data_IF_039935028044
#
_entry.id   IF_039935028044
#
_cell.length_a   1.000
_cell.length_b   1.000
_cell.length_c   1.000
_cell.angle_alpha   90.00
_cell.angle_beta   90.00
_cell.angle_gamma   90.00
#
_symmetry.space_group_name_H-M   'P 1'
#
loop_
_entity.id
_entity.type
_entity.pdbx_description
1 polymer ?
#
# COMPACT_ATOMS: atom_id res chain seq x y z
N UNK A 1 24.32 -11.97 6.26
CA UNK A 1 23.89 -11.98 5.28
C UNK A 1 22.33 -12.07 4.59
N UNK A 2 21.85 -11.74 3.42
CA UNK A 2 20.46 -11.72 3.42
C UNK A 2 19.97 -11.53 1.74
N UNK A 3 19.56 -12.46 1.55
CA UNK A 3 19.34 -12.57 -0.16
C UNK A 3 17.77 -12.81 -0.37
N UNK A 4 17.46 -12.09 -1.21
CA UNK A 4 16.32 -11.66 -1.43
C UNK A 4 15.62 -11.96 -2.93
N UNK A 5 14.18 -13.35 -3.53
CA UNK A 5 14.41 -12.96 -4.85
C UNK A 5 12.74 -12.46 -4.85
N UNK A 6 12.33 -11.80 -5.74
CA UNK A 6 11.29 -11.65 -6.17
C UNK A 6 10.59 -11.73 -7.30
N UNK A 7 9.53 -11.97 -7.89
CA UNK A 7 8.94 -12.57 -9.23
C UNK A 7 7.45 -11.47 -9.07
N UNK A 8 7.27 -10.93 -10.24
CA UNK A 8 6.00 -10.12 -10.74
C UNK A 8 5.65 -10.90 -12.14
N UNK A 9 3.81 -10.65 -11.85
CA UNK A 9 3.48 -10.95 -13.36
C UNK A 9 2.02 -10.04 -13.53
N UNK A 10 1.82 -8.95 -14.38
CA UNK A 10 0.69 -8.32 -14.42
C UNK A 10 0.29 -8.16 -15.87
N UNK A 11 -1.35 -8.08 -15.76
CA UNK A 11 -2.17 -8.21 -16.93
C UNK A 11 -2.73 -6.71 -17.49
N UNK A 12 -2.90 -5.81 -18.09
CA UNK A 12 -3.38 -5.28 -18.55
C UNK A 12 -4.95 -5.12 -19.49
N UNK A 13 -5.67 -4.68 -19.66
CA UNK A 13 -7.08 -4.73 -20.55
C UNK A 13 -7.70 -3.31 -20.43
N UNK A 14 -7.73 -3.31 -21.73
CA UNK A 14 -8.40 -2.08 -22.24
C UNK A 14 -9.99 -2.46 -22.42
N UNK A 15 -10.90 -2.04 -21.71
CA UNK A 15 -12.42 -2.45 -21.25
C UNK A 15 -13.50 -1.67 -22.41
N UNK A 16 -12.59 -0.56 -22.32
CA UNK A 16 -13.28 0.71 -23.73
C UNK A 16 -12.08 1.57 -24.16
N UNK A 17 -12.65 2.47 -24.58
CA UNK A 17 -12.00 3.92 -25.38
C UNK A 17 -11.55 4.91 -23.96
N UNK A 18 -12.31 4.61 -23.02
CA UNK A 18 -11.88 5.24 -21.91
C UNK A 18 -12.22 4.35 -20.65
N UNK A 19 -11.60 2.84 -20.43
CA UNK A 19 -12.04 2.54 -19.52
C UNK A 19 -10.73 1.42 -19.80
N UNK A 20 -9.75 0.90 -18.70
CA UNK A 20 -8.75 -0.16 -18.66
C UNK A 20 -8.63 -0.46 -17.22
N UNK A 21 -8.74 -2.01 -17.21
CA UNK A 21 -8.50 -2.39 -16.19
C UNK A 21 -7.03 -3.23 -15.70
N UNK A 22 -6.76 -3.49 -14.62
CA UNK A 22 -5.29 -4.13 -14.29
C UNK A 22 -5.47 -4.86 -12.91
N UNK A 23 -4.52 -6.09 -13.40
CA UNK A 23 -4.36 -6.73 -12.37
C UNK A 23 -2.85 -7.06 -12.12
N UNK A 24 -2.27 -7.64 -10.90
CA UNK A 24 -1.25 -7.59 -10.88
C UNK A 24 -0.73 -8.54 -9.26
N UNK A 25 0.39 -9.75 -10.12
CA UNK A 25 0.58 -10.82 -8.96
C UNK A 25 1.95 -10.52 -8.47
N UNK A 26 2.51 -10.46 -7.23
CA UNK A 26 4.03 -10.38 -6.74
C UNK A 26 4.37 -11.46 -5.92
N UNK A 27 5.37 -11.89 -5.73
CA UNK A 27 5.97 -13.17 -4.94
C UNK A 27 7.06 -13.10 -4.78
N UNK A 28 7.96 -12.48 -3.34
CA UNK A 28 9.02 -12.40 -3.02
C UNK A 28 9.37 -13.32 -1.97
N UNK A 29 10.28 -13.78 -2.08
CA UNK A 29 11.09 -14.81 -0.80
C UNK A 29 12.20 -13.90 -0.25
N UNK A 30 12.85 -14.08 1.28
CA UNK A 30 14.04 -13.29 2.07
C UNK A 30 14.36 -14.60 2.48
N UNK A 31 15.44 -14.32 2.66
CA UNK A 31 16.09 -15.27 3.28
C UNK A 31 17.68 -14.93 3.93
N UNK A 32 17.56 -15.30 5.39
CA UNK A 32 19.13 -15.04 6.27
C UNK A 32 18.39 -14.08 7.49
N UNK A 33 18.81 -13.04 8.07
CA UNK A 33 18.94 -12.34 8.81
C UNK A 33 18.15 -11.39 8.78
N UNK A 34 16.62 -11.63 9.34
CA UNK A 34 15.46 -10.70 9.59
C UNK A 34 15.40 -9.66 10.63
N UNK A 35 15.73 -10.18 11.74
CA UNK A 35 15.35 -9.10 12.90
C UNK A 35 16.25 -7.54 12.94
N UNK A 36 15.10 -7.12 13.48
CA UNK A 36 15.94 -5.58 13.51
C UNK A 36 17.27 -5.04 14.65
N UNK A 37 17.94 -4.81 14.04
CA UNK A 37 19.71 -5.19 14.46
C UNK A 37 19.54 -3.89 15.66
N UNK A 38 18.60 -2.71 15.24
CA UNK A 38 18.46 -1.65 16.79
C UNK A 38 17.27 -2.12 17.35
N UNK A 39 16.77 -3.52 17.76
CA UNK A 39 15.66 -3.86 18.83
C UNK A 39 16.60 -4.95 19.73
N UNK A 40 15.95 -4.38 20.82
CA UNK A 40 16.52 -5.34 21.98
C UNK A 40 16.20 -6.89 21.94
N UNK A 41 14.52 -6.81 21.54
CA UNK A 41 13.52 -7.81 21.53
C UNK A 41 12.88 -7.76 20.69
N UNK A 42 13.65 -8.48 19.39
CA UNK A 42 13.37 -8.61 18.22
C UNK A 42 14.16 -9.91 17.68
N UNK A 43 13.58 -11.24 17.43
CA UNK A 43 13.77 -12.43 16.53
C UNK A 43 12.72 -12.51 15.74
N UNK A 44 13.03 -12.55 14.98
CA UNK A 44 12.14 -13.14 13.87
C UNK A 44 12.80 -14.48 13.02
N UNK A 45 11.48 -14.69 12.18
CA UNK A 45 12.03 -16.06 11.60
C UNK A 45 13.48 -15.70 10.41
N UNK A 46 13.90 -16.26 10.22
CA UNK A 46 15.58 -16.23 9.52
C UNK A 46 14.68 -16.38 7.75
N UNK A 47 13.39 -16.04 7.74
CA UNK A 47 12.60 -16.52 6.41
C UNK A 47 11.72 -15.81 5.92
N UNK A 48 10.89 -15.09 5.29
CA UNK A 48 9.78 -14.39 4.83
C UNK A 48 9.51 -14.33 3.41
N UNK A 49 8.15 -15.24 3.06
CA UNK A 49 7.51 -15.07 1.76
C UNK A 49 6.27 -14.38 2.22
N UNK A 50 6.39 -13.50 1.02
CA UNK A 50 5.72 -12.31 0.43
C UNK A 50 4.48 -12.68 -0.76
N UNK A 51 3.37 -12.47 -0.42
CA UNK A 51 2.35 -12.18 -1.88
C UNK A 51 1.57 -11.37 -1.45
N UNK A 52 1.49 -10.42 -2.78
CA UNK A 52 0.47 -9.15 -3.01
C UNK A 52 -0.10 -9.76 -4.53
N UNK A 53 -1.27 -9.05 -4.22
CA UNK A 53 -2.38 -9.41 -5.26
C UNK A 53 -2.92 -8.21 -5.66
N UNK A 54 -2.90 -7.29 -6.49
CA UNK A 54 -3.45 -5.71 -7.22
C UNK A 54 -4.41 -6.01 -7.60
N UNK A 55 -5.62 -5.04 -7.96
CA UNK A 55 -6.20 -4.64 -9.15
C UNK A 55 -6.18 -3.44 -8.83
N UNK A 56 -6.50 -3.01 -10.08
CA UNK A 56 -6.61 -1.31 -10.56
C UNK A 56 -7.60 -1.46 -11.57
N UNK A 57 -8.71 -0.15 -11.33
CA UNK A 57 -9.64 0.52 -12.56
C UNK A 57 -9.30 1.69 -12.63
N UNK A 58 -9.22 2.41 -13.99
CA UNK A 58 -9.57 3.53 -14.36
C UNK A 58 -10.52 3.81 -15.40
N UNK A 59 -11.00 4.93 -15.18
CA UNK A 59 -12.29 5.49 -16.52
C UNK A 59 -12.48 6.88 -16.89
N UNK A 60 -12.26 7.56 -17.71
CA UNK A 60 -12.07 8.89 -18.02
C UNK A 60 -13.93 8.59 -18.25
N UNK A 61 -14.26 10.16 -17.67
CA UNK A 61 -15.93 10.09 -17.96
C UNK A 61 -15.99 11.62 -18.57
N UNK A 62 -16.49 11.37 -19.82
CA UNK A 62 -16.27 12.28 -20.57
C UNK A 62 -16.99 14.10 -20.55
N UNK A 63 -18.07 13.68 -19.83
CA UNK A 63 -18.85 14.56 -19.36
C UNK A 63 -18.69 14.99 -18.13
N UNK A 64 -18.02 14.69 -17.03
CA UNK A 64 -17.46 15.37 -16.36
C UNK A 64 -15.70 16.31 -16.62
N UNK A 65 -15.17 15.83 -17.72
CA UNK A 65 -14.08 15.90 -18.08
C UNK A 65 -12.90 15.43 -16.51
N UNK A 66 -13.14 14.19 -15.96
CA UNK A 66 -12.66 13.62 -15.01
C UNK A 66 -11.89 12.26 -14.98
N UNK A 67 -11.52 11.61 -14.42
CA UNK A 67 -10.66 10.40 -14.47
C UNK A 67 -11.35 9.69 -12.83
N UNK A 68 -12.08 8.41 -12.88
CA UNK A 68 -12.07 7.86 -11.64
C UNK A 68 -11.01 6.61 -11.61
N UNK A 69 -10.53 6.82 -10.19
CA UNK A 69 -9.33 6.00 -9.95
C UNK A 69 -9.71 5.04 -8.77
N UNK A 70 -9.33 3.72 -9.31
CA UNK A 70 -9.47 2.39 -8.11
C UNK A 70 -8.38 1.28 -7.88
N UNK A 71 -7.96 1.40 -6.78
CA UNK A 71 -7.11 0.83 -6.88
C UNK A 71 -7.30 -0.39 -5.36
N UNK A 72 -6.67 -1.61 -5.49
CA UNK A 72 -6.87 -2.65 -4.13
C UNK A 72 -5.61 -3.37 -4.33
N UNK A 73 -5.66 -3.98 -3.11
CA UNK A 73 -4.03 -4.59 -2.59
C UNK A 73 -4.93 -5.74 -1.74
N UNK A 74 -4.70 -6.26 -2.12
CA UNK A 74 -4.58 -7.51 -0.58
C UNK A 74 -2.95 -7.84 -0.59
N UNK A 75 -2.61 -7.89 0.56
CA UNK A 75 -1.37 -9.16 0.45
C UNK A 75 -1.09 -9.72 2.13
N UNK A 76 -0.43 -10.95 1.64
CA UNK A 76 -0.52 -12.00 3.22
C UNK A 76 1.13 -12.56 2.52
N UNK A 77 1.95 -12.77 4.30
CA UNK A 77 3.11 -13.32 4.21
C UNK A 77 3.40 -14.28 5.15
N UNK A 78 4.55 -15.30 5.52
CA UNK A 78 4.74 -16.06 6.17
C UNK A 78 4.60 -15.82 7.65
N UNK A 79 4.49 -14.97 8.10
CA UNK A 79 4.69 -14.16 9.14
C UNK A 79 3.07 -13.87 9.64
N UNK A 80 2.39 -14.78 9.35
CA UNK A 80 0.84 -14.37 9.46
C UNK A 80 0.00 -13.17 9.33
N UNK A 81 1.01 -11.94 8.76
CA UNK A 81 0.57 -10.64 8.21
C UNK A 81 -0.28 -10.69 7.18
N UNK A 82 -1.53 -10.37 7.54
CA UNK A 82 -2.64 -10.13 5.63
C UNK A 82 -2.44 -8.42 6.49
N UNK A 83 -2.94 -7.96 5.13
CA UNK A 83 -3.35 -6.48 4.72
C UNK A 83 -4.20 -6.23 3.72
N UNK A 84 -5.12 -5.25 3.50
CA UNK A 84 -6.24 -4.42 2.53
C UNK A 84 -5.51 -3.18 2.28
N UNK A 85 -5.61 -3.03 1.26
CA UNK A 85 -5.77 -1.51 1.24
C UNK A 85 -6.39 -1.00 -0.26
N UNK A 86 -7.42 -0.40 0.07
CA UNK A 86 -8.03 0.68 -0.89
C UNK A 86 -7.98 2.01 -1.15
N UNK A 87 -7.39 2.72 -2.31
CA UNK A 87 -7.92 3.66 -2.85
C UNK A 87 -8.44 4.13 -3.75
N UNK A 88 -8.93 5.36 -4.02
CA UNK A 88 -10.36 6.08 -4.51
C UNK A 88 -9.26 7.22 -4.98
N UNK A 89 -9.36 7.37 -5.97
CA UNK A 89 -9.53 8.90 -6.65
C UNK A 89 -10.02 9.57 -8.01
N UNK A 90 -10.05 10.54 -7.59
CA UNK A 90 -10.86 11.83 -9.14
C UNK A 90 -9.77 12.61 -9.45
N UNK A 91 -9.76 12.41 -10.48
CA UNK A 91 -8.85 13.46 -11.00
C UNK A 91 -9.37 14.46 -11.98
N UNK A 92 -9.77 15.32 -11.27
CA UNK A 92 -10.57 16.93 -12.21
C UNK A 92 -9.84 17.37 -13.09
N UNK A 93 -9.96 17.74 -14.92
CA UNK A 93 -9.50 18.52 -14.85
C UNK A 93 -9.97 19.74 -14.84
N UNK A 94 -9.09 20.65 -14.57
CA UNK A 94 -9.37 22.15 -14.33
C UNK A 94 -8.88 23.02 -15.67
N UNK A 95 -8.86 24.70 -15.87
CA UNK A 95 -8.62 25.27 -16.54
C UNK A 95 -6.97 25.34 -16.65
N UNK A 96 -6.45 25.48 -15.29
CA UNK A 96 -4.87 25.50 -14.90
C UNK A 96 -4.24 24.36 -14.46
N UNK A 97 -4.87 23.51 -15.13
CA UNK A 97 -4.73 21.82 -14.37
C UNK A 97 -5.33 20.53 -13.63
N UNK A 98 -4.72 19.94 -13.19
CA UNK A 98 -5.31 18.65 -12.94
C UNK A 98 -5.27 18.32 -11.14
N UNK A 99 -6.41 18.51 -10.49
CA UNK A 99 -6.72 18.53 -9.58
C UNK A 99 -7.41 16.79 -8.82
N UNK A 100 -6.38 16.04 -8.07
CA UNK A 100 -6.69 14.87 -7.66
C UNK A 100 -6.72 14.62 -6.00
N UNK A 101 -8.17 14.94 -5.36
CA UNK A 101 -8.42 14.42 -4.52
C UNK A 101 -8.40 12.97 -4.40
N UNK A 102 -8.24 12.36 -3.80
CA UNK A 102 -7.97 11.12 -2.74
C UNK A 102 -8.35 10.34 -1.51
N UNK A 103 -8.52 9.58 -1.49
CA UNK A 103 -9.37 8.66 -0.30
C UNK A 103 -8.74 6.73 -0.39
N UNK A 104 -7.48 6.99 0.95
CA UNK A 104 -7.10 5.25 1.06
C UNK A 104 -7.21 5.14 2.44
N UNK A 105 -7.67 4.07 2.45
CA UNK A 105 -8.01 3.07 3.45
C UNK A 105 -6.65 1.69 3.58
N UNK A 106 -6.73 1.61 4.67
CA UNK A 106 -5.16 0.77 4.67
C UNK A 106 -5.69 -0.21 6.16
N UNK A 107 -5.82 -2.04 6.32
CA UNK A 107 -5.94 -2.01 7.47
C UNK A 107 -5.08 -3.22 7.16
N UNK A 108 -4.43 -4.36 8.67
CA UNK A 108 -3.62 -5.07 9.15
C UNK A 108 -3.96 -6.17 9.82
N UNK A 109 -3.63 -7.37 10.55
CA UNK A 109 -3.56 -8.76 11.31
C UNK A 109 -2.27 -8.19 11.58
N UNK A 110 -1.87 -8.70 12.90
CA UNK A 110 -0.20 -8.56 13.27
C UNK A 110 0.17 -9.76 12.87
N UNK A 111 1.49 -10.03 13.23
CA UNK A 111 2.41 -10.88 12.83
C UNK A 111 1.78 -11.88 14.20
N UNK A 112 2.13 -13.02 13.62
CA UNK A 112 1.85 -14.19 14.78
C UNK A 112 2.66 -13.93 15.72
N UNK A 113 4.22 -14.07 15.98
CA UNK A 113 4.93 -13.47 16.85
C UNK A 113 4.91 -12.19 17.52
N UNK A 114 4.45 -11.11 16.77
CA UNK A 114 4.30 -9.81 17.35
C UNK A 114 3.65 -9.81 18.95
N UNK A 115 4.17 -9.06 19.66
CA UNK A 115 3.32 -8.60 21.41
C UNK A 115 3.92 -7.58 21.33
N UNK A 116 2.78 -6.45 22.27
CA UNK A 116 2.79 -5.66 23.33
C UNK A 116 4.00 -5.61 23.92
N UNK A 117 4.28 -6.79 24.97
CA UNK A 117 5.34 -6.86 25.42
C UNK A 117 5.89 -8.52 25.02
N UNK A 118 7.01 -8.30 24.21
CA UNK A 118 7.59 -9.43 23.72
C UNK A 118 7.84 -10.31 24.20
N UNK A 119 7.65 -11.62 23.99
CA UNK A 119 7.74 -13.03 24.73
C UNK A 119 9.20 -13.58 24.45
N UNK A 120 10.22 -13.28 24.93
CA UNK A 120 11.43 -13.60 24.59
C UNK A 120 11.97 -14.91 24.84
N UNK A 121 10.55 -15.91 25.55
CA UNK A 121 10.44 -17.41 25.44
C UNK A 121 10.26 -18.26 24.68
N UNK A 122 9.78 -17.57 23.90
CA UNK A 122 9.58 -17.74 22.22
C UNK A 122 10.55 -18.15 21.24
N UNK A 123 10.43 -18.94 20.53
CA UNK A 123 11.71 -18.90 19.23
C UNK A 123 11.69 -17.86 18.41
N UNK A 124 10.82 -17.21 18.51
CA UNK A 124 10.32 -15.64 17.33
C UNK A 124 9.31 -14.61 18.32
N UNK A 125 9.92 -13.49 18.17
CA UNK A 125 9.11 -12.14 19.03
C UNK A 125 9.71 -11.39 18.92
N UNK A 126 8.46 -9.95 18.83
CA UNK A 126 8.75 -8.62 18.81
C UNK A 126 7.76 -7.73 19.04
N UNK A 127 8.38 -6.65 19.53
CA UNK A 127 7.52 -5.80 19.67
C UNK A 127 7.50 -4.46 19.11
N UNK A 128 7.64 -4.88 17.60
CA UNK A 128 7.64 -3.44 16.83
C UNK A 128 5.98 -3.42 16.53
N UNK A 129 5.84 -2.29 16.55
CA UNK A 129 4.31 -2.03 16.38
C UNK A 129 3.85 -2.16 14.82
N UNK A 130 5.07 -2.11 14.17
CA UNK A 130 4.92 -2.20 13.01
C UNK A 130 4.46 -3.37 12.41
N UNK A 131 4.17 -4.59 13.10
CA UNK A 131 3.84 -5.95 13.12
C UNK A 131 2.66 -5.98 13.76
N UNK A 132 2.13 -4.91 14.16
CA UNK A 132 0.77 -5.24 14.77
C UNK A 132 -0.07 -4.80 14.15
N UNK A 133 -1.37 -5.52 14.83
CA UNK A 133 -2.70 -4.73 14.17
C UNK A 133 -3.29 -3.76 13.97
N UNK A 134 -3.69 -2.75 13.53
CA UNK A 134 -4.08 -1.45 13.02
C UNK A 134 -4.93 -1.06 11.73
N UNK A 135 -4.98 -0.39 11.72
CA UNK A 135 -5.88 0.49 10.46
C UNK A 135 -5.16 1.98 10.60
N UNK A 136 -5.79 2.28 9.18
CA UNK A 136 -5.29 3.75 8.26
C UNK A 136 -6.11 4.60 7.71
N UNK A 137 -6.39 5.44 7.72
CA UNK A 137 -6.88 6.49 6.89
C UNK A 137 -6.48 7.70 6.23
N UNK A 138 -6.23 7.82 4.69
CA UNK A 138 -5.51 9.13 4.01
C UNK A 138 -6.47 10.08 3.65
N UNK A 139 -6.37 11.26 3.50
CA UNK A 139 -7.23 11.90 2.92
C UNK A 139 -6.34 12.76 2.72
N UNK A 140 -6.64 13.21 1.38
CA UNK A 140 -5.53 14.10 0.48
C UNK A 140 -5.76 14.83 -1.32
N UNK A 141 -5.10 15.56 -1.58
CA UNK A 141 -5.24 15.99 -2.69
C UNK A 141 -4.05 16.46 -3.58
N UNK A 142 -3.59 16.30 -4.38
CA UNK A 142 -2.59 16.40 -5.46
C UNK A 142 -2.94 17.85 -6.71
N UNK A 143 -2.33 18.42 -6.31
CA UNK A 143 -2.88 19.70 -7.74
C UNK A 143 -1.66 19.84 -8.64
N UNK A 144 -1.55 19.33 -9.97
CA UNK A 144 -0.62 19.71 -10.83
C UNK A 144 -0.87 20.76 -11.50
N UNK A 145 -0.58 21.85 -11.56
CA UNK A 145 -0.88 23.40 -12.21
C UNK A 145 0.25 23.80 -13.11
N UNK A 146 -0.24 23.68 -14.35
CA UNK A 146 0.77 23.98 -15.78
C UNK A 146 0.86 25.97 -15.46
N UNK A 147 2.23 26.45 -15.46
CA UNK A 147 2.30 27.71 -15.00
C UNK A 147 2.92 28.14 -16.43
N UNK A 148 3.66 27.57 -17.24
CA UNK A 148 4.22 27.83 -18.67
C UNK A 148 4.16 26.23 -19.47
N UNK A 149 4.09 26.53 -20.48
CA UNK A 149 4.58 25.29 -21.42
C UNK A 149 5.46 24.69 -20.81
N UNK A 150 6.55 24.45 -20.28
CA UNK A 150 7.25 23.52 -20.22
C UNK A 150 7.43 23.91 -18.14
N UNK A 151 7.02 24.50 -17.45
CA UNK A 151 6.59 24.30 -16.22
C UNK A 151 5.55 24.27 -15.67
N UNK A 152 5.32 23.03 -14.56
CA UNK A 152 4.31 22.26 -13.55
C UNK A 152 4.73 22.58 -12.55
N UNK A 153 3.92 22.85 -11.49
CA UNK A 153 4.31 22.51 -10.32
C UNK A 153 3.29 21.70 -9.57
N UNK A 154 3.82 21.04 -8.87
CA UNK A 154 2.82 19.93 -8.37
C UNK A 154 2.99 20.41 -6.88
N UNK A 155 1.70 20.53 -6.01
CA UNK A 155 1.30 20.83 -4.95
C UNK A 155 0.15 19.22 -3.76
N UNK A 156 1.22 18.91 -3.00
CA UNK A 156 0.26 17.69 -2.31
C UNK A 156 -0.02 17.92 -1.38
N UNK A 157 -1.24 17.44 -0.49
CA UNK A 157 -1.48 17.83 0.82
C UNK A 157 -2.46 16.34 1.20
N UNK A 158 -2.03 15.79 2.40
CA UNK A 158 -2.72 15.17 2.90
C UNK A 158 -2.50 14.71 4.62
N UNK A 159 -3.82 13.91 4.98
CA UNK A 159 -4.03 13.69 6.47
C UNK A 159 -4.30 12.07 6.62
N UNK A 160 -2.73 11.92 7.27
CA UNK A 160 -2.50 10.15 7.68
C UNK A 160 -3.23 10.24 9.38
N UNK A 161 -4.38 8.86 9.21
CA UNK A 161 -4.57 8.71 10.45
C UNK A 161 -4.64 7.43 10.68
N UNK A 162 -4.43 6.83 11.93
CA UNK A 162 -4.53 6.08 12.30
C UNK A 162 -4.72 5.03 13.49
N UNK A 163 -5.61 3.99 13.65
CA UNK A 163 -5.96 3.75 15.05
C UNK A 163 -5.46 2.19 15.12
N UNK A 164 -5.31 1.15 16.49
CA UNK A 164 -5.64 0.20 16.15
C UNK A 164 -6.96 -0.65 15.95
N UNK A 165 -8.20 -0.19 16.25
CA UNK A 165 -9.61 0.02 16.33
C UNK A 165 -9.87 -0.72 14.73
N UNK A 166 -8.96 -0.15 14.15
CA UNK A 166 -9.34 0.18 12.61
C UNK A 166 -8.66 -1.53 11.94
N UNK A 167 -7.91 -2.03 12.97
CA UNK A 167 -7.04 -3.34 12.07
C UNK A 167 -7.88 -4.25 12.24
N UNK A 168 -7.61 -5.35 11.19
CA UNK A 168 -8.39 -6.70 11.41
C UNK A 168 -7.78 -7.68 12.07
#
# INVERSE_FOLDING_TARGET
DLDTQSGYFGVSQILSRTAIARIGLSYTVSEGYLSDPYKLRDQRPDSHERLSVSAGYRRFLVDADASLQIDYRYYADSWGTDSHTLELAWAQNLSRGLLTPYFRYYTQREADFFGVIADTTAPHYADDYRLSSYGAVTIGARWAIALADSWTLELETERYMTDAKWGV
#
